data_IF_086241199006
#
_entry.id   IF_086241199006
#
_cell.length_a   1.000
_cell.length_b   1.000
_cell.length_c   1.000
_cell.angle_alpha   90.00
_cell.angle_beta   90.00
_cell.angle_gamma   90.00
#
_symmetry.space_group_name_H-M   'P 1'
#
loop_
_entity.id
_entity.type
_entity.pdbx_description
1 polymer ?
#
# COMPACT_ATOMS: atom_id res chain seq x y z
N UNK A 1 -3.46 -34.91 -5.89
CA UNK A 1 -3.49 -33.80 -6.40
C UNK A 1 -3.99 -32.67 -5.39
N UNK A 2 -3.75 -31.35 -5.26
CA UNK A 2 -4.37 -30.68 -4.41
C UNK A 2 -6.03 -30.18 -4.71
N UNK A 3 -6.65 -30.33 -4.17
CA UNK A 3 -8.03 -30.08 -4.53
C UNK A 3 -8.29 -28.62 -4.74
N UNK A 4 -9.05 -28.17 -6.14
CA UNK A 4 -9.28 -26.65 -6.44
C UNK A 4 -10.43 -26.43 -6.44
N UNK A 5 -10.62 -25.10 -6.17
CA UNK A 5 -12.04 -24.26 -5.63
C UNK A 5 -12.34 -23.22 -6.68
N UNK A 6 -13.18 -22.92 -7.34
CA UNK A 6 -13.67 -22.35 -8.05
C UNK A 6 -13.65 -20.90 -6.95
N UNK A 7 -13.54 -19.47 -7.33
CA UNK A 7 -13.76 -17.99 -7.37
C UNK A 7 -15.08 -18.28 -6.48
N UNK A 8 -16.24 -18.37 -7.13
CA UNK A 8 -17.20 -18.16 -5.89
C UNK A 8 -17.40 -19.33 -4.91
N UNK A 9 -16.86 -20.14 -5.02
CA UNK A 9 -16.60 -21.22 -3.84
C UNK A 9 -16.28 -20.28 -2.45
N UNK A 10 -14.77 -19.99 -2.90
CA UNK A 10 -13.84 -19.80 -2.07
C UNK A 10 -14.90 -18.16 -1.35
N UNK A 11 -15.43 -17.44 -1.90
CA UNK A 11 -15.73 -16.04 -1.43
C UNK A 11 -17.01 -16.48 -0.79
N UNK A 12 -17.87 -17.42 -1.11
CA UNK A 12 -18.85 -18.04 -0.13
C UNK A 12 -19.02 -18.57 0.57
N UNK A 13 -17.27 -19.53 0.92
CA UNK A 13 -17.09 -20.23 2.40
C UNK A 13 -16.28 -18.83 2.87
N UNK A 14 -15.40 -17.82 2.44
CA UNK A 14 -15.42 -16.93 3.55
C UNK A 14 -15.79 -15.94 3.75
N UNK A 15 -16.95 -15.67 3.21
CA UNK A 15 -18.55 -14.94 3.59
C UNK A 15 -18.24 -13.16 3.40
N UNK A 16 -19.32 -12.87 2.82
CA UNK A 16 -19.19 -11.29 2.25
C UNK A 16 -18.93 -10.58 3.65
N UNK A 17 -18.98 -10.89 4.56
CA UNK A 17 -19.52 -9.98 5.80
C UNK A 17 -17.47 -9.93 6.05
N UNK A 18 -16.92 -10.79 6.02
CA UNK A 18 -15.21 -11.11 5.73
C UNK A 18 -14.43 -10.26 4.94
N UNK A 19 -15.10 -10.37 3.69
CA UNK A 19 -14.82 -9.98 2.07
C UNK A 19 -14.97 -8.12 2.28
N UNK A 20 -15.71 -7.69 2.82
CA UNK A 20 -15.77 -6.22 2.55
C UNK A 20 -15.11 -5.74 3.67
N UNK A 21 -14.31 -4.40 3.18
CA UNK A 21 -12.82 -4.27 4.18
C UNK A 21 -13.78 -2.90 4.91
N UNK A 22 -15.29 -1.90 4.83
CA UNK A 22 -15.90 -1.55 5.36
C UNK A 22 -16.59 -2.14 6.82
N UNK A 23 -16.92 -3.69 6.68
CA UNK A 23 -16.78 -4.44 7.96
C UNK A 23 -16.05 -4.54 8.66
N UNK A 24 -14.76 -4.50 8.24
CA UNK A 24 -13.61 -5.36 9.26
C UNK A 24 -12.49 -4.01 9.30
N UNK A 25 -12.91 -3.84 10.90
CA UNK A 25 -11.31 -3.36 11.60
C UNK A 25 -10.17 -3.56 11.26
N UNK A 26 -9.77 -2.71 11.48
CA UNK A 26 -7.87 -3.43 11.37
C UNK A 26 -7.44 -4.51 12.58
N UNK A 27 -8.41 -4.32 13.70
CA UNK A 27 -8.12 -5.68 14.88
C UNK A 27 -8.95 -6.67 14.36
N UNK A 28 -9.59 -6.53 13.71
CA UNK A 28 -10.47 -7.83 13.48
C UNK A 28 -10.00 -8.60 12.36
N UNK A 29 -8.89 -8.07 12.10
CA UNK A 29 -8.42 -9.24 10.50
C UNK A 29 -8.59 -10.87 10.85
N UNK A 30 -7.93 -10.90 12.47
CA UNK A 30 -7.83 -12.07 12.71
C UNK A 30 -8.34 -13.44 13.01
N UNK A 31 -9.79 -12.87 12.53
CA UNK A 31 -10.82 -14.24 12.54
C UNK A 31 -10.68 -15.58 11.43
N UNK A 32 -10.79 -16.62 12.37
CA UNK A 32 -9.94 -17.57 11.63
C UNK A 32 -11.29 -18.53 11.26
N UNK A 33 -11.84 -18.86 10.56
CA UNK A 33 -12.56 -20.43 10.19
C UNK A 33 -11.83 -21.75 9.60
N UNK A 34 -12.73 -22.91 9.93
CA UNK A 34 -12.39 -24.02 9.13
C UNK A 34 -12.65 -24.25 8.00
N UNK A 35 -12.19 -24.89 7.03
CA UNK A 35 -12.31 -25.04 5.95
C UNK A 35 -11.44 -26.49 5.47
N UNK A 36 -12.17 -27.55 5.34
CA UNK A 36 -11.57 -28.98 4.77
C UNK A 36 -10.72 -29.44 6.43
N UNK A 37 -11.00 -29.23 7.36
CA UNK A 37 -10.77 -29.54 8.58
C UNK A 37 -9.66 -28.42 9.21
N UNK A 38 -9.32 -27.59 7.94
CA UNK A 38 -7.78 -26.57 8.25
C UNK A 38 -8.21 -25.17 9.56
N UNK A 39 -7.78 -24.55 9.63
CA UNK A 39 -7.68 -23.43 10.07
C UNK A 39 -7.35 -22.10 8.94
N UNK A 40 -8.23 -21.38 8.41
CA UNK A 40 -8.33 -20.05 7.51
C UNK A 40 -8.64 -18.65 8.00
N UNK A 41 -7.88 -18.43 7.78
CA UNK A 41 -8.26 -16.73 8.16
C UNK A 41 -8.83 -15.63 6.98
N UNK A 42 -10.03 -15.81 7.36
CA UNK A 42 -10.95 -15.67 6.46
C UNK A 42 -10.90 -13.84 6.05
N UNK A 43 -10.23 -12.65 6.87
CA UNK A 43 -10.20 -11.29 6.48
C UNK A 43 -8.88 -10.75 6.37
N UNK A 44 -8.60 -11.53 5.23
CA UNK A 44 -7.41 -11.34 5.04
C UNK A 44 -7.42 -10.48 3.63
N UNK A 45 -6.58 -9.37 3.50
CA UNK A 45 -6.68 -8.03 2.86
C UNK A 45 -6.41 -8.77 0.98
N UNK A 46 -5.51 -10.01 1.14
CA UNK A 46 -5.03 -10.81 0.13
C UNK A 46 -6.87 -11.09 -0.55
N UNK A 47 -7.61 -12.04 0.05
CA UNK A 47 -9.09 -12.06 -0.58
C UNK A 47 -10.17 -10.67 -0.57
N UNK A 48 -9.86 -9.72 0.01
CA UNK A 48 -10.43 -8.82 0.19
C UNK A 48 -10.36 -7.95 -1.15
N UNK A 49 -8.82 -7.61 -1.46
CA UNK A 49 -8.40 -7.28 -2.92
C UNK A 49 -9.17 -7.59 -3.76
N UNK A 50 -9.04 -8.91 -4.26
CA UNK A 50 -9.79 -9.91 -5.58
C UNK A 50 -11.30 -9.68 -4.85
N UNK A 51 -11.75 -9.53 -4.09
CA UNK A 51 -13.38 -9.61 -4.15
C UNK A 51 -13.60 -8.42 -4.51
N UNK A 52 -12.94 -7.74 -4.55
CA UNK A 52 -13.43 -5.88 -4.57
C UNK A 52 -12.82 -5.33 -6.02
N UNK A 53 -11.52 -5.78 -6.18
CA UNK A 53 -10.98 -5.64 -7.30
C UNK A 53 -10.76 -6.62 -8.64
N UNK A 54 -11.45 -7.73 -8.20
CA UNK A 54 -11.72 -8.80 -9.52
C UNK A 54 -10.23 -9.35 -9.35
N UNK A 55 -10.16 -10.26 -10.27
CA UNK A 55 -9.42 -11.61 -10.22
C UNK A 55 -8.21 -11.39 -11.63
N UNK A 56 -8.41 -10.01 -12.37
CA UNK A 56 -7.44 -9.99 -13.70
C UNK A 56 -6.02 -8.98 -12.67
N UNK A 57 -4.75 -9.68 -13.58
CA UNK A 57 -3.56 -8.67 -13.34
C UNK A 57 -3.54 -7.38 -13.87
N UNK A 58 -3.32 -6.53 -13.29
CA UNK A 58 -3.64 -5.01 -13.19
C UNK A 58 -2.50 -4.63 -14.59
N UNK A 59 -1.44 -5.29 -14.52
CA UNK A 59 -0.42 -5.55 -15.29
C UNK A 59 -0.77 -5.84 -17.10
N UNK A 60 -0.41 -7.23 -16.55
CA UNK A 60 -0.41 -7.96 -18.38
C UNK A 60 -2.11 -8.41 -18.56
N UNK A 61 -3.13 -8.45 -17.78
CA UNK A 61 -4.67 -8.49 -17.81
C UNK A 61 -4.95 -10.64 -17.48
N UNK A 62 -3.69 -11.12 -17.29
CA UNK A 62 -4.04 -12.40 -16.81
C UNK A 62 -4.87 -12.57 -15.85
N UNK A 63 -5.57 -13.78 -15.81
CA UNK A 63 -6.74 -13.98 -14.96
C UNK A 63 -6.38 -14.63 -13.89
N UNK A 64 -6.62 -14.58 -12.69
CA UNK A 64 -6.82 -15.78 -11.96
C UNK A 64 -8.25 -17.23 -12.01
N UNK A 65 -8.38 -17.74 -12.22
CA UNK A 65 -9.54 -18.93 -12.75
C UNK A 65 -9.75 -20.07 -11.34
N UNK A 66 -8.69 -20.19 -10.44
CA UNK A 66 -9.09 -21.16 -9.50
C UNK A 66 -8.49 -21.18 -8.50
N UNK A 67 -8.68 -21.32 -7.09
CA UNK A 67 -8.00 -21.46 -5.97
C UNK A 67 -7.77 -22.82 -5.64
N UNK A 68 -6.46 -22.98 -4.38
CA UNK A 68 -6.24 -24.14 -3.92
C UNK A 68 -5.70 -23.59 -2.30
N UNK A 69 -6.14 -24.83 -1.66
CA UNK A 69 -5.66 -24.29 -0.23
C UNK A 69 -4.27 -25.03 0.46
N UNK A 70 -3.53 -24.20 0.03
CA UNK A 70 -2.40 -24.10 0.55
C UNK A 70 -1.69 -23.99 2.05
N UNK A 71 -0.08 -24.21 2.54
CA UNK A 71 -0.08 -23.90 3.64
C UNK A 71 1.30 -25.07 4.32
N UNK A 72 2.02 -24.51 5.19
CA UNK A 72 3.07 -25.13 5.69
C UNK A 72 2.45 -26.51 6.16
N UNK A 73 3.42 -27.56 5.33
CA UNK A 73 3.79 -29.07 6.29
C UNK A 73 4.08 -29.26 7.92
N UNK A 74 3.17 -29.87 8.59
CA UNK A 74 2.87 -30.02 9.92
C UNK A 74 2.33 -28.77 10.59
N UNK A 75 1.20 -27.59 10.73
CA UNK A 75 0.50 -26.95 10.61
C UNK A 75 -1.04 -27.39 10.13
N UNK A 76 -1.47 -27.10 11.37
CA UNK A 76 -3.26 -26.81 11.33
C UNK A 76 -4.26 -25.19 10.65
N UNK A 77 -2.44 -24.59 9.56
CA UNK A 77 -2.97 -23.85 9.13
C UNK A 77 -3.02 -23.61 8.00
N UNK A 78 -3.34 -22.87 6.80
CA UNK A 78 -4.11 -22.77 5.34
C UNK A 78 -4.28 -21.46 5.06
N UNK A 79 -4.12 -21.27 3.53
CA UNK A 79 -4.71 -19.99 3.25
C UNK A 79 -5.02 -20.77 1.61
N UNK A 80 -5.98 -19.69 0.66
CA UNK A 80 -6.06 -20.01 -0.22
C UNK A 80 -4.86 -19.20 -1.26
N UNK A 81 -4.49 -19.58 -2.18
CA UNK A 81 -3.60 -18.95 -3.53
C UNK A 81 -4.80 -18.94 -4.81
N UNK A 82 -4.64 -17.88 -5.14
CA UNK A 82 -5.57 -17.94 -6.34
C UNK A 82 -4.37 -17.84 -7.80
N UNK A 83 -4.99 -18.71 -8.37
CA UNK A 83 -4.12 -19.16 -10.00
C UNK A 83 -4.47 -18.88 -10.54
N UNK A 84 -3.90 -18.95 -11.95
CA UNK A 84 -4.28 -18.75 -13.35
C UNK A 84 -4.36 -20.21 -14.00
N UNK A 85 -4.82 -20.24 -15.38
CA UNK A 85 -4.66 -21.98 -16.09
C UNK A 85 -3.63 -22.19 -16.31
N UNK A 86 -2.40 -21.35 -16.51
CA UNK A 86 -0.86 -22.04 -16.65
C UNK A 86 -0.10 -21.97 -15.33
N UNK A 87 -1.05 -22.35 -13.83
CA UNK A 87 -0.50 -22.31 -12.88
C UNK A 87 0.14 -21.26 -12.02
N UNK A 88 0.22 -19.76 -12.97
CA UNK A 88 0.99 -18.53 -12.50
C UNK A 88 0.01 -18.19 -11.01
N UNK A 89 0.63 -18.30 -9.66
CA UNK A 89 0.37 -17.39 -9.32
C UNK A 89 -0.01 -15.83 -9.12
N UNK A 90 -1.75 -15.86 -8.90
CA UNK A 90 -1.75 -14.40 -8.19
C UNK A 90 -1.58 -13.81 -7.02
N UNK A 91 -1.47 -12.54 -6.94
CA UNK A 91 -0.87 -12.05 -5.75
C UNK A 91 -1.74 -10.60 -5.31
N UNK A 92 -1.65 -10.11 -4.16
CA UNK A 92 -1.73 -8.61 -4.06
C UNK A 92 -0.58 -7.72 -4.14
N UNK A 93 -0.95 -6.79 -4.71
CA UNK A 93 0.48 -5.35 -4.96
C UNK A 93 0.20 -4.21 -4.22
N UNK A 94 0.81 -3.61 -3.70
CA UNK A 94 0.50 -2.23 -3.43
C UNK A 94 0.98 -1.28 -4.89
N UNK A 95 -0.25 -0.67 -5.25
CA UNK A 95 -0.24 0.14 -6.41
C UNK A 95 1.21 1.37 -5.89
N UNK A 96 1.22 1.81 -5.05
CA UNK A 96 2.43 2.95 -4.00
C UNK A 96 3.25 1.48 -3.14
N UNK A 97 4.52 1.15 -3.39
CA UNK A 97 4.71 0.04 -2.45
C UNK A 97 5.09 0.57 -1.45
N UNK A 98 5.14 -0.14 -0.21
CA UNK A 98 5.35 -0.22 1.24
C UNK A 98 6.38 -0.01 1.62
N UNK A 99 7.75 -0.27 0.76
CA UNK A 99 8.74 0.57 1.02
C UNK A 99 9.19 2.34 0.95
N UNK A 100 8.16 2.20 0.02
CA UNK A 100 8.02 3.96 -0.16
C UNK A 100 7.15 4.69 0.85
N UNK A 101 6.37 4.05 1.81
CA UNK A 101 5.70 4.36 2.84
C UNK A 101 3.90 4.05 2.35
N UNK A 102 3.81 3.26 1.70
CA UNK A 102 2.63 2.73 1.02
C UNK A 102 1.36 2.07 2.03
N UNK A 103 0.36 2.42 2.08
CA UNK A 103 -0.22 1.85 3.00
C UNK A 103 -1.27 0.45 2.96
N UNK A 104 -1.73 -0.38 3.68
CA UNK A 104 -2.22 -1.64 3.61
C UNK A 104 -3.85 -1.11 3.54
N UNK A 105 -4.32 -1.09 2.59
CA UNK A 105 -5.86 -0.31 2.47
C UNK A 105 -6.11 -0.87 0.94
N UNK A 106 -6.99 -1.30 0.86
CA UNK A 106 -7.61 -1.85 -0.34
C UNK A 106 -7.39 -0.87 -1.95
N UNK A 107 -7.89 0.79 -1.06
CA UNK A 107 -7.44 1.75 -2.43
C UNK A 107 -6.21 1.72 -2.81
N UNK A 108 -5.44 1.23 -2.38
CA UNK A 108 -3.55 0.96 -2.45
C UNK A 108 -3.35 -0.68 -2.87
N UNK A 109 -4.20 -1.29 -3.29
CA UNK A 109 -3.78 -2.58 -3.60
C UNK A 109 -4.84 -3.14 -4.73
N UNK A 110 -3.84 -3.76 -5.71
CA UNK A 110 -4.41 -4.31 -7.04
C UNK A 110 -3.63 -5.73 -6.89
N UNK A 111 -4.88 -6.77 -7.98
CA UNK A 111 -4.29 -8.03 -8.71
C UNK A 111 -3.18 -7.86 -9.15
N UNK A 112 -2.72 -8.53 -9.32
CA UNK A 112 -0.89 -8.72 -9.97
C UNK A 112 -0.40 -10.22 -10.22
N UNK A 113 -0.37 -10.47 -10.90
CA UNK A 113 0.44 -12.06 -11.39
C UNK A 113 2.12 -11.94 -10.86
N UNK A 114 2.09 -12.92 -10.09
CA UNK A 114 3.95 -13.13 -9.52
C UNK A 114 4.83 -12.63 -10.29
N UNK A 115 4.85 -12.88 -11.65
CA UNK A 115 5.28 -12.39 -12.30
C UNK A 115 5.90 -10.98 -12.62
N UNK A 116 4.55 -10.21 -12.78
CA UNK A 116 4.22 -8.86 -12.89
C UNK A 116 4.65 -8.08 -11.74
N UNK A 117 4.57 -8.54 -10.57
CA UNK A 117 4.60 -8.24 -9.04
C UNK A 117 6.34 -8.05 -9.07
N UNK A 118 6.92 -8.91 -9.39
CA UNK A 118 8.23 -9.17 -9.53
C UNK A 118 9.14 -8.51 -9.87
N UNK A 119 8.38 -8.32 -11.51
CA UNK A 119 9.02 -7.36 -12.37
C UNK A 119 8.91 -5.72 -11.70
N UNK A 120 7.99 -5.33 -11.41
CA UNK A 120 7.48 -4.43 -10.96
C UNK A 120 8.24 -3.99 -9.43
N UNK A 121 8.38 -4.84 -8.65
CA UNK A 121 9.22 -4.77 -7.47
C UNK A 121 8.80 -2.91 -6.96
N UNK A 122 9.81 -2.35 -6.33
CA UNK A 122 9.03 -1.00 -5.55
C UNK A 122 9.01 0.04 -6.69
N UNK A 123 8.66 -0.45 -8.21
CA UNK A 123 8.02 0.87 -8.66
C UNK A 123 6.35 1.15 -8.39
N UNK A 124 6.15 2.41 -8.59
CA UNK A 124 4.85 2.61 -8.29
C UNK A 124 4.14 2.51 -9.41
N UNK A 125 2.85 1.90 -9.49
CA UNK A 125 1.94 1.00 -10.38
C UNK A 125 0.90 2.57 -10.98
N UNK A 126 0.53 2.83 -12.42
CA UNK A 126 -0.36 3.66 -12.57
C UNK A 126 0.13 5.12 -12.90
N UNK A 127 -0.90 5.94 -12.99
CA UNK A 127 -0.24 7.27 -13.27
C UNK A 127 0.68 8.21 -11.89
N UNK A 128 1.60 8.94 -12.31
CA UNK A 128 2.99 9.56 -11.39
C UNK A 128 1.92 9.90 -10.11
N UNK A 129 1.84 9.20 -8.89
CA UNK A 129 0.97 9.95 -7.65
C UNK A 129 1.73 11.46 -7.70
N UNK A 130 1.20 12.60 -7.72
CA UNK A 130 1.42 13.70 -7.12
C UNK A 130 2.07 13.99 -5.57
N UNK A 131 3.02 14.01 -5.11
CA UNK A 131 3.51 14.38 -4.06
C UNK A 131 3.05 15.67 -3.78
N UNK A 132 2.74 15.97 -2.40
CA UNK A 132 2.63 17.45 -1.84
C UNK A 132 2.80 16.83 -0.53
N UNK A 133 3.54 18.31 -0.50
CA UNK A 133 4.27 18.69 0.79
C UNK A 133 3.98 19.35 1.91
N UNK A 134 2.68 18.68 2.63
CA UNK A 134 1.63 18.92 3.85
C UNK A 134 3.00 19.56 4.87
N UNK A 135 2.43 21.09 5.51
CA UNK A 135 3.10 21.44 6.56
C UNK A 135 1.66 22.11 7.36
N UNK A 136 1.78 21.68 8.70
CA UNK A 136 1.13 22.04 9.93
C UNK A 136 2.07 22.54 10.66
N UNK A 137 1.28 23.75 10.99
CA UNK A 137 2.13 24.72 11.55
C UNK A 137 1.64 24.28 13.38
N UNK A 138 2.51 25.07 14.70
CA UNK A 138 2.32 25.00 15.56
C UNK A 138 0.98 25.32 16.15
N UNK A 139 0.05 25.85 15.73
CA UNK A 139 -0.81 26.33 16.18
C UNK A 139 -2.37 25.42 15.12
N UNK A 140 -1.92 24.75 14.30
CA UNK A 140 -2.87 23.71 13.62
C UNK A 140 -3.01 24.12 12.39
N UNK A 141 -2.56 25.06 11.64
CA UNK A 141 -2.74 25.63 10.50
C UNK A 141 -2.07 24.74 9.19
N UNK A 142 -2.43 24.16 8.19
CA UNK A 142 -2.23 23.67 7.58
C UNK A 142 -2.02 23.84 5.86
N UNK A 143 -0.80 23.79 5.41
CA UNK A 143 -0.39 24.46 4.19
C UNK A 143 0.50 23.36 3.37
N UNK A 144 -0.03 23.16 1.89
CA UNK A 144 0.47 22.21 0.88
C UNK A 144 0.79 22.67 -0.11
N UNK A 145 2.01 22.08 -0.54
CA UNK A 145 2.73 22.22 -1.72
C UNK A 145 3.38 21.49 -2.54
N UNK A 146 3.16 22.13 -3.82
CA UNK A 146 3.44 20.73 -5.12
C UNK A 146 4.46 20.15 -5.02
N UNK A 147 5.75 20.47 -4.75
CA UNK A 147 6.79 19.57 -4.27
C UNK A 147 7.69 20.10 -3.38
N UNK A 148 9.09 19.47 -3.01
CA UNK A 148 9.86 19.84 -2.20
C UNK A 148 10.65 21.61 -2.64
N UNK A 149 10.60 21.63 -3.53
CA UNK A 149 11.70 22.81 -4.20
C UNK A 149 10.58 24.18 -3.73
N UNK A 150 9.03 24.10 -3.90
CA UNK A 150 8.00 25.45 -3.65
C UNK A 150 7.75 25.17 -2.52
N UNK A 151 8.03 24.41 -1.24
CA UNK A 151 7.97 24.23 -0.17
C UNK A 151 9.33 24.91 0.61
N UNK A 152 10.21 24.33 -0.04
CA UNK A 152 11.80 25.55 -0.07
C UNK A 152 11.66 26.85 -0.41
N UNK A 153 11.50 27.00 -1.59
CA UNK A 153 10.90 28.80 -2.04
C UNK A 153 10.22 29.41 -1.27
N UNK A 154 9.35 28.75 -0.72
CA UNK A 154 8.43 29.56 -0.05
C UNK A 154 8.76 29.85 1.75
N UNK A 155 9.41 29.18 2.27
CA UNK A 155 9.99 29.58 3.34
C UNK A 155 11.48 30.02 3.38
N UNK A 156 12.03 29.97 2.15
CA UNK A 156 13.42 30.86 1.97
C UNK A 156 12.95 32.44 1.67
N UNK A 157 11.63 32.55 0.92
CA UNK A 157 10.91 34.00 0.94
C UNK A 157 10.18 34.23 1.74
N UNK A 158 9.42 34.00 2.45
CA UNK A 158 9.32 34.52 4.15
C UNK A 158 10.17 34.19 5.33
N UNK A 159 11.12 33.83 5.01
CA UNK A 159 11.87 33.95 6.30
C UNK A 159 13.47 33.61 6.24
N UNK A 160 14.12 34.02 4.91
CA UNK A 160 15.48 34.37 4.19
C UNK A 160 16.24 33.21 4.56
N UNK A 161 16.33 32.13 5.85
CA UNK A 161 17.28 31.03 6.04
C UNK A 161 16.04 29.54 6.44
N UNK A 162 16.70 28.71 6.27
CA UNK A 162 16.65 27.48 7.17
C UNK A 162 17.14 26.62 7.97
N UNK A 163 17.08 26.66 9.42
CA UNK A 163 18.05 26.06 9.70
C UNK A 163 17.49 24.44 10.74
N UNK A 164 18.66 23.73 9.86
CA UNK A 164 18.52 22.18 10.30
C UNK A 164 19.76 21.96 10.85
N UNK A 165 19.85 20.78 11.85
CA UNK A 165 20.83 20.63 12.61
C UNK A 165 22.26 21.85 12.86
N UNK A 166 23.24 22.03 12.56
CA UNK A 166 24.17 22.71 12.44
C UNK A 166 24.09 23.20 11.31
N UNK A 167 23.35 23.28 10.22
CA UNK A 167 23.44 24.04 8.41
C UNK A 167 22.59 25.12 8.78
N UNK A 168 22.91 26.00 7.79
CA UNK A 168 21.56 26.92 7.32
C UNK A 168 21.78 27.30 5.80
N UNK A 169 20.42 26.60 5.44
CA UNK A 169 20.01 26.56 4.47
C UNK A 169 19.43 28.14 3.92
N UNK A 170 19.93 28.64 2.72
CA UNK A 170 19.85 30.25 2.29
C UNK A 170 19.15 30.26 0.67
N UNK A 171 19.36 28.84 0.59
CA UNK A 171 19.46 28.65 -1.47
C UNK A 171 18.23 27.19 -1.28
N UNK A 172 17.59 26.88 -2.23
CA UNK A 172 17.51 25.61 -2.83
C UNK A 172 18.48 24.77 -2.76
N UNK A 173 19.59 24.83 -3.49
CA UNK A 173 21.02 24.72 -3.88
C UNK A 173 21.09 23.97 -2.43
N UNK A 174 21.20 24.49 -1.13
CA UNK A 174 21.57 24.70 0.18
C UNK A 174 21.04 23.05 0.57
N UNK A 175 19.50 23.00 -0.07
CA UNK A 175 18.94 21.73 0.62
C UNK A 175 19.42 20.75 -0.14
N UNK A 176 20.30 19.99 0.96
CA UNK A 176 20.89 18.59 0.52
C UNK A 176 19.33 17.64 0.70
N UNK A 177 19.82 16.28 0.35
CA UNK A 177 19.08 14.97 0.76
C UNK A 177 19.12 14.77 2.24
N UNK A 178 19.69 15.22 2.91
CA UNK A 178 19.28 14.89 4.22
C UNK A 178 18.65 15.40 4.96
N UNK A 179 18.20 16.86 4.47
CA UNK A 179 16.46 17.99 4.71
C UNK A 179 15.66 17.17 4.04
N UNK A 180 15.88 16.57 2.42
CA UNK A 180 14.69 15.86 2.36
C UNK A 180 14.36 14.90 3.47
N UNK A 181 15.13 13.79 3.41
CA UNK A 181 15.01 12.70 4.20
C UNK A 181 14.51 12.92 5.78
N UNK A 182 14.46 13.97 5.81
CA UNK A 182 14.05 14.80 7.40
C UNK A 182 12.64 14.73 7.29
N UNK A 183 12.13 15.69 6.18
CA UNK A 183 11.47 15.91 5.84
C UNK A 183 9.78 14.49 5.42
N UNK A 184 10.48 13.35 4.50
CA UNK A 184 9.80 12.46 4.48
C UNK A 184 10.02 11.62 5.69
N UNK A 185 10.40 11.80 6.50
CA UNK A 185 10.34 10.72 7.80
C UNK A 185 9.79 11.45 9.10
N UNK A 186 9.23 12.54 8.61
CA UNK A 186 8.43 13.83 9.71
C UNK A 186 9.41 13.89 10.78
N UNK A 187 10.35 14.33 10.37
CA UNK A 187 11.88 13.99 11.84
C UNK A 187 11.90 15.82 11.90
N UNK A 188 11.64 17.16 11.10
CA UNK A 188 11.65 18.00 10.78
C UNK A 188 10.18 18.75 11.88
N UNK A 189 10.68 18.88 12.90
CA UNK A 189 9.68 19.66 14.24
C UNK A 189 10.05 21.07 14.63
N UNK A 190 10.91 21.98 14.30
CA UNK A 190 11.15 23.48 14.23
C UNK A 190 10.09 23.90 13.04
N UNK A 191 9.02 24.31 14.16
CA UNK A 191 8.02 25.51 13.48
C UNK A 191 7.04 24.54 12.56
N UNK A 192 6.43 23.69 13.40
CA UNK A 192 5.53 22.80 12.37
C UNK A 192 5.65 21.54 12.21
N UNK A 193 5.00 20.32 11.54
CA UNK A 193 5.46 18.93 10.76
C UNK A 193 5.22 19.28 9.70
N UNK A 194 6.06 18.59 9.48
CA UNK A 194 6.07 18.28 8.07
C UNK A 194 6.07 16.57 7.34
N UNK A 195 5.18 16.81 6.19
CA UNK A 195 4.71 15.37 5.55
C UNK A 195 4.50 15.24 3.89
N UNK A 196 5.23 14.06 3.81
CA UNK A 196 4.48 14.01 2.12
C UNK A 196 3.25 13.42 2.13
N UNK A 197 2.39 13.91 1.40
CA UNK A 197 1.36 13.53 1.09
C UNK A 197 0.94 13.31 0.01
N UNK A 198 0.70 11.90 -0.65
CA UNK A 198 0.49 11.24 -1.47
C UNK A 198 -0.84 11.05 -1.75
N UNK A 199 -1.38 11.73 -3.04
CA UNK A 199 -2.49 11.56 -3.41
C UNK A 199 -3.07 10.99 -5.18
N UNK A 200 -3.38 9.94 -5.00
CA UNK A 200 -3.75 9.41 -5.91
C UNK A 200 -4.26 10.38 -6.93
N UNK A 201 -4.23 10.71 -8.30
CA UNK A 201 -4.58 11.64 -9.21
C UNK A 201 -6.01 10.86 -9.81
N UNK A 202 -7.08 11.82 -9.42
CA UNK A 202 -8.38 11.15 -9.62
C UNK A 202 -8.30 10.32 -11.63
#
# INVERSE_FOLDING_TARGET
MSKEYSIEEVFNMLGEENLNPENVSQNDRKKDIIIDGYKVRCRSLRYMTFYQKGVRCACCGRMGTHFKLDGDEGTNRRHFNLYCDDGMLMTKDHIYPKSLGGLDRISNLQPMCAECNSKKGNMVSGEPISEKIKKTDVNGSVKYYNSFEDAIISILSSKGKIKYKSKVIKTIIDATDELRNAIKHGTLYRNGRWEIVKEIAD
#
